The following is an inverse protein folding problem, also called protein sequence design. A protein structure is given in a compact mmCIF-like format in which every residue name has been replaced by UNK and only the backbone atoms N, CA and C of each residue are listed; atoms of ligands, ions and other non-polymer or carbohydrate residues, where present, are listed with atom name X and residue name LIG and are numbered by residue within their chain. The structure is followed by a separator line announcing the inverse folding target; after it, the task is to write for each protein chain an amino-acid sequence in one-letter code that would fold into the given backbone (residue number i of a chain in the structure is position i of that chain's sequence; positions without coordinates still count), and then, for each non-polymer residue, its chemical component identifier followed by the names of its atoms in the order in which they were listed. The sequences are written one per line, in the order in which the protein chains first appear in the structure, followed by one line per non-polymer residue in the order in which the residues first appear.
data_IF_089656779006
#
_entry.id   IF_089656779006
#
_cell.length_a   1.000
_cell.length_b   1.000
_cell.length_c   1.000
_cell.angle_alpha   90.00
_cell.angle_beta   90.00
_cell.angle_gamma   90.00
#
_symmetry.space_group_name_H-M   'P 1'
#
loop_
_entity.id
_entity.type
_entity.pdbx_description
1 polymer ?
#
# COMPACT_ATOMS: atom_id res chain seq x y z
N UNK A 1 -5.88 5.88 -12.11
CA UNK A 1 -5.56 4.47 -11.53
C UNK A 1 -7.09 3.17 -10.88
N UNK A 2 -6.86 2.45 -11.11
CA UNK A 2 -8.46 1.53 -10.56
C UNK A 2 -8.30 1.39 -8.46
N UNK A 3 -7.36 1.02 -8.77
CA UNK A 3 -7.07 0.98 -6.92
C UNK A 3 -5.19 2.11 -6.47
N UNK A 4 -5.08 2.03 -5.67
CA UNK A 4 -4.17 2.43 -5.37
C UNK A 4 -3.28 1.39 -3.96
N UNK A 5 -2.35 1.91 -3.81
CA UNK A 5 -0.90 1.06 -3.02
C UNK A 5 -1.43 1.35 -1.57
N UNK A 6 -2.13 0.06 -0.69
CA UNK A 6 -2.22 0.41 0.91
C UNK A 6 -1.43 -0.06 1.50
N UNK A 7 -0.93 -0.52 2.74
CA UNK A 7 -0.26 -1.20 3.61
C UNK A 7 0.59 -2.09 3.20
N UNK A 8 1.96 -1.62 2.88
CA UNK A 8 2.66 -3.27 2.31
C UNK A 8 2.74 -3.26 0.91
N UNK A 9 2.25 -2.55 0.25
CA UNK A 9 1.99 -2.51 -1.27
C UNK A 9 3.02 -1.24 -2.12
N UNK A 10 3.61 -1.90 -3.01
CA UNK A 10 4.48 -0.54 -3.49
C UNK A 10 3.90 -0.70 -5.14
N UNK A 11 4.38 0.28 -5.47
CA UNK A 11 3.48 0.86 -6.98
C UNK A 11 5.00 1.19 -7.99
N UNK A 12 4.63 0.44 -8.77
CA UNK A 12 5.90 0.28 -10.28
C UNK A 12 5.78 2.01 -10.96
N UNK A 13 6.31 2.27 -11.90
CA UNK A 13 6.40 3.37 -13.18
C UNK A 13 5.47 3.05 -13.78
N UNK A 14 4.90 1.82 -14.28
CA UNK A 14 3.88 1.26 -15.34
C UNK A 14 2.40 1.70 -14.59
N UNK A 15 2.33 1.46 -13.44
CA UNK A 15 1.23 1.51 -12.16
C UNK A 15 0.71 0.20 -11.75
N UNK A 16 2.10 -0.98 -11.95
CA UNK A 16 1.60 -2.22 -11.69
C UNK A 16 1.71 -1.96 -9.81
N UNK A 17 0.36 -2.71 -9.37
CA UNK A 17 1.14 -2.66 -7.49
C UNK A 17 1.67 -4.18 -7.28
N UNK A 18 2.41 -3.98 -6.07
CA UNK A 18 2.92 -5.34 -5.89
C UNK A 18 3.08 -5.52 -4.86
N UNK A 19 3.00 -6.32 -4.01
CA UNK A 19 3.60 -6.89 -2.26
C UNK A 19 5.13 -6.80 -2.16
N UNK A 20 5.05 -5.93 -1.09
CA UNK A 20 6.35 -5.31 -0.20
C UNK A 20 6.79 -6.57 0.65
N UNK A 21 5.90 -7.42 1.07
CA UNK A 21 5.91 -9.06 2.22
C UNK A 21 5.24 -9.53 1.55
N UNK A 22 5.54 -10.94 2.25
CA UNK A 22 3.99 -12.12 2.05
C UNK A 22 3.08 -11.80 2.61
N UNK A 23 2.32 -12.30 2.18
CA UNK A 23 1.06 -12.07 3.40
C UNK A 23 -0.62 -12.65 3.03
N UNK A 24 -1.10 -12.06 3.34
CA UNK A 24 -2.86 -12.19 2.83
C UNK A 24 -3.39 -11.05 1.85
N UNK A 25 -4.02 -10.61 1.30
CA UNK A 25 -4.33 -9.27 0.30
C UNK A 25 -5.71 -9.67 0.96
N UNK A 26 -5.88 -7.66 1.29
CA UNK A 26 -7.32 -7.35 1.99
C UNK A 26 -7.87 -6.21 1.05
N UNK A 27 -8.69 -5.74 0.22
CA UNK A 27 -9.41 -4.69 -0.37
C UNK A 27 -10.07 -3.82 0.85
N UNK A 28 -9.57 -2.53 0.45
CA UNK A 28 -10.58 -1.67 1.22
C UNK A 28 -10.88 -0.78 0.51
N UNK A 29 -11.80 0.12 1.24
CA UNK A 29 -12.59 1.02 0.41
C UNK A 29 -12.09 2.60 1.57
N UNK A 30 -10.66 3.56 1.42
CA UNK A 30 -11.00 4.31 2.33
C UNK A 30 -10.89 6.34 2.08
N UNK A 31 -11.10 6.77 2.88
CA UNK A 31 -10.80 8.29 2.69
C UNK A 31 -8.95 8.66 2.17
N UNK A 32 -8.84 9.14 1.29
CA UNK A 32 -7.66 9.13 0.63
C UNK A 32 -6.73 10.57 1.68
N UNK A 33 -5.54 10.91 1.73
CA UNK A 33 -4.77 12.17 1.66
C UNK A 33 -3.73 11.98 0.74
N UNK A 34 -3.90 13.04 -0.21
CA UNK A 34 -3.31 13.01 -1.51
C UNK A 34 -2.45 13.80 -1.29
N UNK A 35 -0.94 13.77 -1.83
CA UNK A 35 -0.31 14.30 -1.88
C UNK A 35 -0.13 14.98 -3.63
N UNK A 36 -0.92 16.24 -3.52
CA UNK A 36 -0.88 16.89 -5.08
C UNK A 36 0.14 17.14 -5.69
N UNK A 37 1.75 17.18 -5.11
CA UNK A 37 2.85 17.43 -5.94
C UNK A 37 2.94 15.97 -6.78
N UNK A 38 2.58 15.24 -6.06
CA UNK A 38 2.44 13.86 -7.07
C UNK A 38 2.27 13.60 -8.43
N UNK A 39 2.77 12.57 -9.31
CA UNK A 39 2.71 12.58 -10.64
C UNK A 39 1.00 12.24 -10.70
N UNK A 40 1.43 11.10 -10.10
CA UNK A 40 0.24 10.23 -10.13
C UNK A 40 -0.98 10.64 -9.83
N UNK A 41 -1.07 11.65 -8.63
CA UNK A 41 -2.13 11.95 -7.99
C UNK A 41 -2.96 13.70 -9.11
N UNK A 42 -1.92 14.62 -9.97
CA UNK A 42 -1.89 14.78 -10.37
C UNK A 42 -2.98 14.96 -11.45
N UNK A 43 -2.26 13.63 -12.26
CA UNK A 43 -2.84 12.82 -13.68
C UNK A 43 -4.30 12.19 -13.12
N UNK A 44 -4.44 11.41 -12.12
CA UNK A 44 -5.97 10.92 -11.90
C UNK A 44 -6.87 11.72 -11.17
N UNK A 45 -6.56 13.13 -10.65
CA UNK A 45 -6.96 13.39 -9.61
C UNK A 45 -7.26 15.31 -9.84
N UNK A 46 -6.72 16.04 -10.97
CA UNK A 46 -6.79 17.25 -11.12
C UNK A 46 -8.23 17.75 -11.25
N UNK A 47 -8.75 19.16 -10.61
CA UNK A 47 -9.68 19.88 -10.36
C UNK A 47 -10.62 19.52 -9.58
N UNK A 48 -10.20 18.39 -8.36
CA UNK A 48 -10.86 17.70 -7.44
C UNK A 48 -9.93 18.34 -6.28
N UNK A 49 -9.49 19.05 -5.84
CA UNK A 49 -8.56 19.64 -4.77
C UNK A 49 -9.09 19.54 -3.23
N UNK A 50 -10.14 20.05 -3.63
CA UNK A 50 -11.58 20.19 -2.55
C UNK A 50 -12.51 19.37 -1.98
N UNK A 51 -12.43 18.06 -2.66
CA UNK A 51 -13.36 17.17 -3.04
C UNK A 51 -13.05 15.79 -1.88
N UNK A 52 -13.66 15.26 -0.82
CA UNK A 52 -13.61 14.25 -0.34
C UNK A 52 -14.02 12.92 -1.25
N UNK A 53 -12.00 12.13 -0.85
CA UNK A 53 -12.33 10.93 -2.28
C UNK A 53 -11.89 10.10 -1.53
N UNK A 54 -12.81 8.72 -1.52
CA UNK A 54 -12.36 7.76 -1.47
C UNK A 54 -12.01 6.87 -2.66
N UNK A 55 -10.87 5.73 -1.97
CA UNK A 55 -10.42 4.91 -2.80
C UNK A 55 -10.15 3.50 -2.37
N UNK A 56 -10.31 2.80 -3.33
CA UNK A 56 -9.59 1.54 -3.20
C UNK A 56 -8.20 1.23 -2.87
N UNK A 57 -8.00 0.24 -1.68
CA UNK A 57 -6.49 -0.12 -1.48
C UNK A 57 -6.35 -1.33 -1.42
N UNK A 58 -5.32 -2.15 -2.48
CA UNK A 58 -4.76 -3.51 -1.58
C UNK A 58 -3.88 -3.04 -0.79
N UNK A 59 -4.26 -3.99 0.13
CA UNK A 59 -3.35 -4.00 1.45
C UNK A 59 -2.75 -5.65 1.79
N UNK A 60 -1.16 -5.51 2.35
CA UNK A 60 -0.67 -6.91 2.47
C UNK A 60 -0.70 -7.07 4.34
N UNK A 61 -1.56 -7.72 4.77
CA UNK A 61 -1.15 -8.24 6.01
C UNK A 61 -0.62 -9.27 6.07
N UNK A 62 0.85 -8.88 6.72
CA UNK A 62 2.00 -9.84 6.87
C UNK A 62 1.61 -11.22 7.26
N UNK A 63 2.41 -12.17 6.96
CA UNK A 63 2.21 -13.54 7.66
C UNK A 63 3.41 -12.90 8.96
N UNK A 64 3.05 -13.74 10.54
CA UNK A 64 3.76 -13.48 11.41
C UNK A 64 5.07 -14.11 11.11
N UNK A 65 5.87 -13.24 11.50
CA UNK A 65 7.24 -13.89 11.70
C UNK A 65 7.29 -14.59 12.54
N UNK A 66 8.49 -15.64 12.21
CA UNK A 66 8.87 -16.87 13.13
C UNK A 66 9.58 -16.36 14.25
N UNK A 67 8.89 -16.82 15.51
CA UNK A 67 9.15 -16.31 16.80
C UNK A 67 10.18 -17.31 17.74
N UNK A 68 10.45 -18.25 17.17
CA UNK A 68 11.61 -19.22 17.34
C UNK A 68 12.97 -18.43 17.40
N UNK A 69 13.65 -18.66 18.16
CA UNK A 69 15.10 -18.18 18.30
C UNK A 69 15.72 -19.98 18.66
N UNK A 70 17.50 -19.92 18.17
CA UNK A 70 18.12 -21.13 17.75
C UNK A 70 19.10 -20.36 19.00
N UNK A 71 19.12 -21.49 20.16
CA UNK A 71 20.24 -21.37 20.48
C UNK A 71 21.88 -21.77 19.84
N UNK A 72 22.63 -20.62 19.46
CA UNK A 72 23.87 -21.11 18.92
C UNK A 72 25.02 -21.54 19.88
N UNK A 73 25.00 -21.01 21.31
CA UNK A 73 26.24 -21.17 21.79
C UNK A 73 25.69 -21.16 23.42
N UNK A 74 26.38 -21.64 24.58
CA UNK A 74 26.66 -21.10 25.75
C UNK A 74 27.88 -21.08 26.33
N UNK A 75 27.85 -20.15 26.94
CA UNK A 75 29.49 -19.81 28.20
C UNK A 75 29.55 -20.71 29.23
#
# INVERSE_FOLDING_TARGET
MRFHPGLNVGLSRDGSLFALQPGRVVVTCEKVDLNWENFWVKRDYAGRENQVIYKKHFNIIPKPQHNTFKLIDTI
#
